data_IF_912411340722
#
_entry.id   IF_912411340722
#
_cell.length_a   1.000
_cell.length_b   1.000
_cell.length_c   1.000
_cell.angle_alpha   90.00
_cell.angle_beta   90.00
_cell.angle_gamma   90.00
#
_symmetry.space_group_name_H-M   'P 1'
#
loop_
_entity.id
_entity.type
_entity.pdbx_description
1 polymer ?
#
# COMPACT_ATOMS: atom_id res chain seq x y z
N UNK A 1 -35.97 -4.78 4.71
CA UNK A 1 -35.01 -5.64 4.45
C UNK A 1 -33.42 -4.79 4.59
N UNK A 2 -33.04 -5.00 5.88
CA UNK A 2 -31.83 -4.30 6.36
C UNK A 2 -30.38 -4.37 5.59
N UNK A 3 -29.93 -3.73 5.11
CA UNK A 3 -28.59 -4.06 4.84
C UNK A 3 -27.46 -3.43 5.62
N UNK A 4 -27.18 -4.94 6.65
CA UNK A 4 -26.04 -4.82 7.52
C UNK A 4 -25.03 -4.20 6.62
N UNK A 5 -24.43 -2.77 6.77
CA UNK A 5 -23.25 -2.41 6.31
C UNK A 5 -21.90 -3.50 6.91
N UNK A 6 -21.11 -4.11 6.36
CA UNK A 6 -20.58 -5.23 7.03
C UNK A 6 -19.70 -3.84 7.05
N UNK A 7 -18.90 -2.93 8.13
CA UNK A 7 -18.22 -2.57 8.39
C UNK A 7 -16.49 -3.51 8.56
N UNK A 8 -16.45 -3.00 7.08
CA UNK A 8 -15.09 -3.80 6.88
C UNK A 8 -13.99 -2.66 7.58
N UNK A 9 -13.48 -3.30 8.72
CA UNK A 9 -12.47 -2.44 9.72
C UNK A 9 -11.33 -2.41 8.62
N UNK A 10 -11.17 -1.12 8.46
CA UNK A 10 -10.15 -0.89 8.19
C UNK A 10 -8.41 -0.99 8.92
N UNK A 11 -8.19 -2.26 8.19
CA UNK A 11 -6.77 -2.76 9.20
C UNK A 11 -5.66 -1.86 8.55
N UNK A 12 -5.27 -0.67 9.37
CA UNK A 12 -4.49 0.04 8.99
C UNK A 12 -3.10 -0.39 8.33
N UNK A 13 -2.19 -0.29 7.14
CA UNK A 13 -1.59 -1.05 6.52
C UNK A 13 -0.49 -0.49 7.59
N UNK A 14 0.24 -1.86 7.55
CA UNK A 14 1.61 -2.25 8.75
C UNK A 14 2.72 -1.82 8.07
N UNK A 15 3.03 -1.59 6.63
CA UNK A 15 4.06 -1.55 5.79
C UNK A 15 4.08 0.02 5.24
N UNK A 16 5.35 0.19 5.43
CA UNK A 16 5.96 2.09 5.31
C UNK A 16 5.79 2.34 4.17
N UNK A 17 6.95 1.69 3.35
CA UNK A 17 6.12 1.33 1.77
C UNK A 17 7.01 -0.01 0.75
N UNK A 18 7.00 0.24 -0.07
CA UNK A 18 6.74 -1.13 -1.13
C UNK A 18 7.87 -1.70 -0.88
N UNK A 19 8.93 -1.32 -0.61
CA UNK A 19 10.20 -2.39 -0.26
C UNK A 19 10.16 -2.86 1.46
N UNK A 20 9.59 -2.20 2.35
CA UNK A 20 9.06 -2.85 3.20
C UNK A 20 8.30 -4.30 3.20
N UNK A 21 7.22 -3.92 2.50
CA UNK A 21 5.75 -4.77 2.00
C UNK A 21 6.73 -5.69 1.32
N UNK A 22 7.41 -5.73 0.49
CA UNK A 22 8.17 -7.25 -0.15
C UNK A 22 8.85 -7.52 0.75
N UNK A 23 10.03 -6.90 1.51
CA UNK A 23 10.40 -8.14 2.21
C UNK A 23 9.90 -8.07 3.93
N UNK A 24 9.25 -7.88 4.01
CA UNK A 24 8.10 -8.20 5.34
C UNK A 24 6.92 -8.66 5.89
N UNK A 25 6.38 -8.48 4.47
CA UNK A 25 5.19 -9.02 4.22
C UNK A 25 4.82 -10.31 3.28
N UNK A 26 5.43 -10.03 2.83
CA UNK A 26 5.52 -11.13 1.27
C UNK A 26 6.13 -12.58 1.71
N UNK A 27 5.03 -13.74 2.32
CA UNK A 27 5.21 -14.76 2.15
C UNK A 27 4.96 -16.13 0.45
N UNK A 28 6.32 -16.78 0.82
CA UNK A 28 5.43 -18.02 -0.37
C UNK A 28 5.01 -19.40 0.46
N UNK A 29 3.93 -19.13 0.49
CA UNK A 29 3.01 -20.74 0.69
C UNK A 29 3.57 -21.69 0.31
N UNK A 30 3.16 -22.67 0.76
CA UNK A 30 3.68 -24.09 0.39
C UNK A 30 2.06 -24.45 -0.46
N UNK A 31 2.49 -24.82 -1.76
CA UNK A 31 1.42 -25.76 -2.71
C UNK A 31 0.28 -26.12 -1.90
N UNK A 32 0.95 -27.28 -0.90
CA UNK A 32 0.24 -28.23 -0.69
C UNK A 32 -1.01 -28.03 0.28
N UNK A 33 -0.66 -26.41 1.32
CA UNK A 33 -1.22 -25.77 1.76
C UNK A 33 -2.63 -24.84 1.01
N UNK A 34 -2.55 -25.13 -0.26
CA UNK A 34 -3.64 -23.70 -0.61
C UNK A 34 -4.70 -24.15 -1.06
N UNK A 35 -5.58 -23.58 0.42
CA UNK A 35 -6.85 -24.73 0.63
C UNK A 35 -7.53 -24.57 -0.82
N UNK A 36 -7.66 -23.84 -1.54
CA UNK A 36 -9.10 -23.17 -1.91
C UNK A 36 -9.23 -23.17 -3.94
N UNK A 37 -7.51 -22.56 -4.36
CA UNK A 37 -7.38 -22.09 -5.94
C UNK A 37 -6.14 -22.21 -6.23
N UNK A 38 -5.88 -23.67 -7.29
CA UNK A 38 -4.80 -24.05 -7.98
C UNK A 38 -4.29 -23.04 -8.80
N UNK A 39 -4.90 -21.47 -9.48
CA UNK A 39 -4.51 -20.60 -10.20
C UNK A 39 -4.53 -20.08 -9.56
N UNK A 40 -3.75 -18.82 -9.99
CA UNK A 40 -3.67 -17.38 -10.06
C UNK A 40 -4.87 -16.68 -10.59
N UNK A 41 -5.48 -15.37 -9.54
CA UNK A 41 -6.65 -14.83 -10.31
C UNK A 41 -6.32 -13.69 -11.01
N UNK A 42 -5.39 -13.10 -11.17
CA UNK A 42 -4.78 -12.43 -11.99
C UNK A 42 -4.20 -12.52 -14.01
N UNK A 43 -3.78 -13.86 -13.61
CA UNK A 43 -3.04 -14.65 -15.21
C UNK A 43 -4.24 -15.60 -15.85
N UNK A 44 -4.98 -16.03 -14.34
CA UNK A 44 -5.83 -17.67 -14.45
C UNK A 44 -5.05 -18.95 -14.66
N UNK A 45 -3.25 -18.78 -14.72
CA UNK A 45 -2.43 -19.95 -14.99
C UNK A 45 -2.63 -20.68 -13.53
N UNK A 46 -2.21 -21.91 -13.57
CA UNK A 46 -1.87 -22.66 -12.05
C UNK A 46 -0.90 -22.61 -11.11
N UNK A 47 -0.52 -22.88 -10.22
CA UNK A 47 0.73 -22.42 -9.51
C UNK A 47 1.43 -23.39 -9.45
N UNK A 48 2.84 -22.90 -9.30
CA UNK A 48 3.96 -23.56 -9.41
C UNK A 48 4.52 -24.14 -8.32
N UNK A 49 5.36 -24.86 -7.66
CA UNK A 49 6.13 -25.04 -6.35
C UNK A 49 7.46 -23.94 -6.90
N UNK A 50 7.84 -23.61 -7.89
CA UNK A 50 9.30 -22.68 -8.17
C UNK A 50 8.85 -21.79 -8.93
N UNK A 51 9.83 -20.82 -9.48
CA UNK A 51 9.80 -20.04 -10.43
C UNK A 51 8.62 -18.97 -10.30
N UNK A 52 8.54 -18.05 -12.03
CA UNK A 52 7.42 -17.01 -11.88
C UNK A 52 6.13 -17.37 -11.51
N UNK A 53 5.21 -18.55 -11.52
CA UNK A 53 4.09 -19.08 -11.51
C UNK A 53 4.39 -19.52 -9.40
N UNK A 54 5.32 -19.16 -8.72
CA UNK A 54 5.12 -19.49 -7.52
C UNK A 54 4.79 -18.48 -6.76
N UNK A 55 3.29 -19.46 -5.83
CA UNK A 55 2.64 -18.75 -4.68
C UNK A 55 3.18 -17.92 -3.87
N UNK A 56 2.55 -16.33 -4.00
CA UNK A 56 3.01 -15.62 -2.96
C UNK A 56 1.32 -15.11 -2.52
N UNK A 57 1.63 -14.27 -1.01
CA UNK A 57 0.75 -14.38 -0.28
C UNK A 57 0.96 -12.82 0.94
N UNK A 58 0.38 -11.54 0.78
CA UNK A 58 0.46 -10.91 1.94
C UNK A 58 0.36 -11.30 3.09
N UNK A 59 1.11 -11.62 4.30
CA UNK A 59 0.56 -11.99 5.33
C UNK A 59 1.33 -10.80 6.23
N UNK A 60 0.32 -10.46 7.90
CA UNK A 60 0.44 -9.77 8.34
C UNK A 60 0.07 -8.51 8.07
N UNK A 61 -0.57 -8.36 7.16
CA UNK A 61 -1.30 -6.89 7.38
C UNK A 61 -3.14 -7.02 6.81
N UNK A 62 -3.61 -6.43 7.62
CA UNK A 62 -4.90 -6.86 7.64
C UNK A 62 -5.58 -8.45 7.36
N UNK A 63 -6.30 -8.05 7.11
CA UNK A 63 -7.25 -10.20 6.47
C UNK A 63 -7.23 -10.21 5.04
N UNK A 64 -6.38 -9.41 4.64
CA UNK A 64 -6.13 -10.57 3.41
C UNK A 64 -5.49 -11.21 3.01
N UNK A 65 -6.08 -12.90 2.40
CA UNK A 65 -5.25 -14.02 2.46
C UNK A 65 -5.50 -14.03 1.19
N UNK A 66 -5.18 -13.24 0.48
CA UNK A 66 -5.22 -13.54 -1.25
C UNK A 66 -4.21 -13.83 -1.50
N UNK A 67 -3.83 -15.06 -2.94
CA UNK A 67 -2.73 -15.70 -2.97
C UNK A 67 -2.34 -15.46 -4.76
N UNK A 68 -1.56 -14.89 -4.61
CA UNK A 68 -0.96 -14.59 -6.39
C UNK A 68 0.14 -15.13 -6.56
N UNK A 69 0.42 -15.05 -7.98
CA UNK A 69 1.97 -16.07 -8.17
C UNK A 69 3.10 -14.58 -8.39
N UNK A 70 3.95 -15.22 -8.06
CA UNK A 70 5.71 -13.79 -7.94
C UNK A 70 5.62 -12.71 -9.10
N UNK A 71 4.84 -13.59 -10.19
CA UNK A 71 5.02 -12.67 -11.66
C UNK A 71 4.12 -11.37 -11.47
N UNK A 72 2.52 -12.05 -11.45
CA UNK A 72 2.00 -11.16 -10.99
C UNK A 72 1.64 -10.03 -10.20
N UNK A 73 2.13 -10.25 -9.14
CA UNK A 73 2.14 -9.35 -7.43
C UNK A 73 3.58 -8.57 -8.33
N UNK A 74 4.54 -9.30 -8.43
CA UNK A 74 6.10 -8.06 -9.37
C UNK A 74 5.41 -7.59 -10.11
N UNK A 75 4.85 -7.85 -11.32
CA UNK A 75 4.55 -6.69 -12.17
C UNK A 75 3.30 -5.85 -12.16
N UNK A 76 2.03 -6.09 -10.77
CA UNK A 76 1.15 -5.10 -10.64
C UNK A 76 1.87 -4.23 -9.52
N UNK A 77 2.96 -4.81 -8.59
CA UNK A 77 3.09 -3.57 -7.45
C UNK A 77 4.40 -2.63 -8.41
N UNK A 78 4.87 -3.38 -9.25
CA UNK A 78 5.71 -2.36 -10.37
C UNK A 78 5.28 -1.18 -11.36
N UNK A 79 3.40 -1.59 -11.49
CA UNK A 79 2.95 -0.73 -12.18
C UNK A 79 2.94 0.42 -11.81
N UNK A 80 2.85 1.55 -13.13
CA UNK A 80 2.29 2.84 -12.63
C UNK A 80 0.92 3.06 -12.39
N UNK A 81 0.40 2.13 -12.54
CA UNK A 81 -1.55 2.13 -12.41
C UNK A 81 -1.26 2.65 -11.13
N UNK A 82 -2.72 3.69 -10.78
CA UNK A 82 -2.69 3.97 -9.59
C UNK A 82 -3.41 2.96 -9.21
N UNK A 83 -3.31 2.98 -7.55
CA UNK A 83 -3.95 1.80 -6.49
C UNK A 83 -2.92 0.55 -6.68
N UNK A 84 -1.74 0.18 -7.45
CA UNK A 84 -1.08 -0.79 -7.23
C UNK A 84 -0.58 -1.23 -5.93
N UNK A 85 -0.72 -0.35 -4.58
CA UNK A 85 -0.72 -0.40 -3.26
C UNK A 85 -1.75 -1.25 -2.03
N UNK A 86 -2.58 -1.56 -2.94
CA UNK A 86 -3.66 -2.77 -2.64
C UNK A 86 -3.86 -3.72 -3.27
N UNK A 87 -4.53 -4.63 -2.45
CA UNK A 87 -5.14 -6.17 -2.54
C UNK A 87 -6.06 -6.03 -3.82
N UNK A 88 -5.43 -6.57 -5.31
CA UNK A 88 -6.31 -6.85 -6.62
C UNK A 88 -7.59 -7.16 -5.79
N UNK A 89 -8.21 -7.70 -5.39
CA UNK A 89 -9.73 -8.77 -4.95
C UNK A 89 -10.06 -7.54 -3.91
N UNK A 90 -9.63 -7.65 -3.03
CA UNK A 90 -9.92 -6.93 -1.52
C UNK A 90 -10.30 -5.61 -1.45
N UNK A 91 -9.54 -4.86 -2.49
CA UNK A 91 -9.04 -3.27 -2.44
C UNK A 91 -8.37 -2.67 -1.25
N UNK A 92 -8.13 -3.43 -0.19
CA UNK A 92 -7.23 -3.20 0.88
C UNK A 92 -5.80 -2.61 0.91
N UNK A 93 -5.45 -1.56 1.19
CA UNK A 93 -4.04 -0.83 1.56
C UNK A 93 -3.14 -1.70 2.69
N UNK A 94 -2.28 -2.05 1.17
CA UNK A 94 -0.94 -3.10 2.05
C UNK A 94 0.17 -1.74 2.10
N UNK A 95 0.20 -0.84 1.40
CA UNK A 95 0.72 0.03 2.09
C UNK A 95 0.77 1.79 1.41
N UNK A 96 1.59 3.16 2.07
CA UNK A 96 1.48 3.94 1.66
C UNK A 96 2.34 4.66 0.70
N UNK A 97 2.13 5.91 -0.25
CA UNK A 97 3.35 6.08 -1.19
C UNK A 97 3.94 7.32 -0.42
N UNK A 98 4.66 7.49 -0.19
CA UNK A 98 5.96 8.69 0.64
C UNK A 98 4.96 9.95 0.25
N UNK A 99 3.66 10.52 -0.63
CA UNK A 99 3.34 11.42 -0.72
C UNK A 99 2.13 11.86 0.00
N UNK A 100 1.89 10.99 0.99
CA UNK A 100 0.47 11.44 2.07
C UNK A 100 2.02 12.18 3.05
N UNK A 101 2.22 13.08 3.35
CA UNK A 101 2.41 13.31 5.02
C UNK A 101 1.84 12.45 6.09
N UNK A 102 2.29 11.89 6.65
CA UNK A 102 1.28 11.22 7.73
C UNK A 102 0.08 12.00 7.63
N UNK A 103 -1.14 11.29 8.44
CA UNK A 103 -1.84 12.46 9.37
C UNK A 103 -1.38 12.94 10.59
N UNK A 104 -0.69 14.44 10.23
CA UNK A 104 0.10 14.92 11.20
C UNK A 104 -1.17 14.32 12.67
N UNK A 105 -1.24 14.23 13.71
CA UNK A 105 -1.95 14.37 14.69
C UNK A 105 -2.33 15.72 14.73
N UNK A 106 -2.85 16.35 14.63
CA UNK A 106 -3.84 17.93 14.39
C UNK A 106 -3.49 18.37 15.88
N UNK A 107 -1.94 19.10 16.42
CA UNK A 107 -1.65 20.28 17.20
C UNK A 107 -0.81 21.13 16.67
N UNK A 108 -1.81 22.39 16.70
CA UNK A 108 -1.18 23.82 16.07
C UNK A 108 -1.01 24.17 14.79
N UNK A 109 -2.27 24.87 13.95
CA UNK A 109 -2.01 25.95 12.90
C UNK A 109 -1.09 26.48 13.57
N UNK A 110 0.27 27.25 13.13
CA UNK A 110 0.49 28.09 13.00
C UNK A 110 0.63 28.87 11.27
N UNK A 111 -0.84 30.09 11.94
CA UNK A 111 -0.55 30.67 10.24
C UNK A 111 0.31 30.87 10.02
N UNK A 112 0.98 31.13 8.70
CA UNK A 112 1.67 31.33 7.65
C UNK A 112 1.00 32.66 6.82
N UNK A 113 1.21 33.68 8.16
CA UNK A 113 0.64 35.42 7.24
C UNK A 113 1.54 35.49 6.54
N UNK A 114 1.62 35.58 5.21
CA UNK A 114 1.83 36.28 4.07
C UNK A 114 2.37 37.50 4.21
N UNK A 115 3.04 38.51 5.29
CA UNK A 115 3.51 39.66 5.07
C UNK A 115 4.24 40.26 4.19
N UNK A 116 3.58 40.81 3.16
CA UNK A 116 3.89 41.88 1.79
C UNK A 116 4.50 42.38 2.56
N UNK A 117 5.65 43.83 2.72
CA UNK A 117 5.94 45.25 1.98
C UNK A 117 5.54 46.30 3.31
N UNK A 118 6.88 46.83 3.45
CA UNK A 118 7.19 48.03 4.10
C UNK A 118 8.29 48.15 4.04
N UNK A 119 9.51 48.94 3.21
CA UNK A 119 9.93 50.61 3.07
C UNK A 119 10.85 50.77 4.01
N UNK A 120 12.21 50.92 4.13
CA UNK A 120 12.85 52.05 4.91
C UNK A 120 14.17 51.78 4.43
N UNK A 121 14.42 53.07 3.61
CA UNK A 121 15.95 53.71 3.32
C UNK A 121 16.62 54.20 4.37
N UNK A 122 17.92 53.82 4.73
CA UNK A 122 18.87 54.59 5.43
C UNK A 122 20.29 54.49 4.67
N UNK A 123 20.31 55.48 4.33
CA UNK A 123 21.86 56.18 3.70
C UNK A 123 22.69 56.98 4.93
N UNK A 124 23.78 56.72 5.16
CA UNK A 124 24.81 57.58 5.41
C UNK A 124 26.26 56.51 5.99
N UNK A 125 27.35 56.71 5.14
CA UNK A 125 28.66 57.43 5.76
C UNK A 125 29.64 56.23 6.68
N UNK A 126 30.65 56.91 6.68
CA UNK A 126 31.35 56.97 5.97
C UNK A 126 32.42 57.09 5.05
#
# INVERSE_FOLDING_TARGET
MSLTRHDHHIATPTAVNRRDFILNYLMFPELDTLATSSACPICFEPFTATGAHRPNQANGIGDCKHIFCYRCMSHYLQSDIRDTRTCPIYRQKWYYSRSITPPMPYRGAVAWTRSRRIHEEVDTGP
#
